data_IF_413785303995
#
_entry.id   IF_413785303995
#
_cell.length_a   1.000
_cell.length_b   1.000
_cell.length_c   1.000
_cell.angle_alpha   90.00
_cell.angle_beta   90.00
_cell.angle_gamma   90.00
#
_symmetry.space_group_name_H-M   'P 1'
#
loop_
_entity.id
_entity.type
_entity.pdbx_description
1 polymer ?
#
# COMPACT_ATOMS: atom_id res chain seq x y z
N UNK A 1 -56.05 6.01 22.46
CA UNK A 1 -54.57 6.51 22.15
C UNK A 1 -54.21 6.92 20.37
N UNK A 2 -54.68 7.83 19.33
CA UNK A 2 -54.82 7.64 18.25
C UNK A 2 -53.16 8.69 17.93
N UNK A 3 -51.95 7.54 17.52
CA UNK A 3 -51.13 8.30 17.19
C UNK A 3 -51.30 9.06 16.02
N UNK A 4 -50.28 10.11 16.08
CA UNK A 4 -50.02 11.43 15.44
C UNK A 4 -50.10 11.21 14.13
N UNK A 5 -50.14 11.79 12.76
CA UNK A 5 -49.88 11.68 11.61
C UNK A 5 -47.95 12.25 11.37
N UNK A 6 -48.00 13.02 12.24
CA UNK A 6 -46.70 13.20 12.66
C UNK A 6 -45.73 12.80 13.22
N UNK A 7 -45.89 11.59 14.02
CA UNK A 7 -44.84 10.28 14.74
C UNK A 7 -44.65 10.11 13.70
N UNK A 8 -46.00 8.99 12.63
CA UNK A 8 -45.76 8.48 11.51
C UNK A 8 -44.51 9.05 10.58
N UNK A 9 -44.67 9.60 9.83
CA UNK A 9 -43.90 10.69 9.24
C UNK A 9 -41.83 11.02 10.27
N UNK A 10 -42.28 10.95 10.99
CA UNK A 10 -41.12 11.19 11.91
C UNK A 10 -40.37 9.81 12.02
N UNK A 11 -40.96 8.92 12.05
CA UNK A 11 -40.29 7.45 11.71
C UNK A 11 -40.20 6.92 10.75
N UNK A 12 -40.67 7.26 9.81
CA UNK A 12 -41.15 6.83 8.41
C UNK A 12 -39.25 7.41 7.65
N UNK A 13 -39.24 8.43 8.44
CA UNK A 13 -38.18 9.15 7.71
C UNK A 13 -36.74 9.06 8.87
N UNK A 14 -37.21 8.45 9.84
CA UNK A 14 -35.62 7.83 10.66
C UNK A 14 -35.50 6.37 10.07
N UNK A 15 -36.67 5.57 9.90
CA UNK A 15 -36.19 4.45 8.99
C UNK A 15 -35.51 4.29 7.66
N UNK A 16 -35.95 5.49 6.71
CA UNK A 16 -35.26 5.82 5.43
C UNK A 16 -33.58 6.27 5.31
N UNK A 17 -33.59 6.98 6.97
CA UNK A 17 -32.19 7.46 6.99
C UNK A 17 -31.65 5.99 7.38
N UNK A 18 -31.93 5.50 8.53
CA UNK A 18 -31.32 4.28 9.31
C UNK A 18 -31.25 2.88 7.79
N UNK A 19 -32.10 2.87 6.77
CA UNK A 19 -31.82 2.00 5.35
C UNK A 19 -30.74 3.00 4.79
N UNK A 20 -30.14 4.05 4.85
CA UNK A 20 -29.02 4.54 3.68
C UNK A 20 -27.90 3.64 4.58
N UNK A 21 -27.14 2.92 3.17
CA UNK A 21 -26.08 2.27 3.65
C UNK A 21 -25.42 3.28 4.34
N UNK A 22 -24.51 2.41 4.83
CA UNK A 22 -23.28 3.39 5.87
C UNK A 22 -22.21 4.37 5.31
N UNK A 23 -21.75 5.38 6.07
CA UNK A 23 -20.81 5.91 5.67
C UNK A 23 -20.02 5.03 4.05
N UNK A 24 -19.89 6.26 2.99
CA UNK A 24 -19.52 5.26 1.98
C UNK A 24 -17.88 4.95 2.39
N UNK A 25 -17.83 3.66 2.84
CA UNK A 25 -15.95 3.20 2.81
C UNK A 25 -15.11 4.05 1.60
N UNK A 26 -14.28 4.64 1.50
CA UNK A 26 -13.57 4.85 0.02
C UNK A 26 -13.55 4.06 -0.54
N UNK A 27 -13.49 4.22 -1.84
CA UNK A 27 -13.03 2.90 -2.75
C UNK A 27 -11.99 2.39 -2.26
N UNK A 28 -11.65 1.15 -2.81
CA UNK A 28 -9.96 0.47 -3.17
C UNK A 28 -9.33 1.17 -4.60
N UNK A 29 -8.30 1.41 -3.92
CA UNK A 29 -7.30 1.07 -5.62
C UNK A 29 -6.38 0.41 -4.70
N UNK A 30 -5.64 -0.74 -6.29
CA UNK A 30 -4.46 -1.74 -5.82
C UNK A 30 -3.20 -1.17 -6.61
N UNK A 31 -2.43 -0.96 -5.71
CA UNK A 31 -1.02 -0.29 -6.62
C UNK A 31 -0.14 -1.85 -6.36
N UNK A 32 -0.03 -2.11 -7.23
CA UNK A 32 1.29 -3.09 -7.50
C UNK A 32 2.77 -2.82 -7.43
N UNK A 33 3.35 -3.08 -6.28
CA UNK A 33 5.05 -3.03 -6.06
C UNK A 33 5.79 -3.89 -6.14
N UNK A 34 6.84 -3.63 -7.53
CA UNK A 34 8.46 -4.37 -7.43
C UNK A 34 9.36 -4.24 -6.90
N UNK A 35 9.53 -5.34 -5.50
CA UNK A 35 10.93 -4.40 -5.10
C UNK A 35 11.73 -5.74 -5.61
N UNK A 36 12.83 -5.10 -5.55
CA UNK A 36 14.25 -5.93 -6.71
C UNK A 36 15.03 -4.95 -5.28
N UNK A 37 16.30 -6.22 -5.04
CA UNK A 37 17.42 -6.80 -4.41
C UNK A 37 18.66 -6.67 -5.75
N UNK A 38 19.48 -5.36 -5.28
CA UNK A 38 20.79 -5.41 -6.35
C UNK A 38 21.84 -5.97 -5.03
N UNK A 39 22.97 -6.89 -5.96
CA UNK A 39 23.97 -7.16 -5.26
C UNK A 39 25.05 -6.97 -6.23
N UNK A 40 26.02 -6.10 -6.32
CA UNK A 40 27.41 -6.31 -6.90
C UNK A 40 28.45 -6.44 -5.81
N UNK A 41 29.31 -7.43 -6.12
CA UNK A 41 30.15 -8.57 -5.68
C UNK A 41 31.01 -8.35 -5.91
N UNK A 42 31.93 -6.78 -6.39
CA UNK A 42 33.14 -6.77 -7.34
C UNK A 42 34.02 -6.46 -6.28
N UNK A 43 33.84 -5.92 -5.07
CA UNK A 43 34.50 -6.38 -4.29
C UNK A 43 33.77 -7.60 -3.07
N UNK A 44 34.78 -8.57 -2.81
CA UNK A 44 34.04 -9.95 -2.37
C UNK A 44 33.80 -9.75 -0.87
N UNK A 45 34.59 -8.53 -0.37
CA UNK A 45 35.05 -8.30 1.28
C UNK A 45 33.91 -7.40 1.78
N UNK A 46 33.35 -6.20 1.06
CA UNK A 46 32.39 -5.42 1.17
C UNK A 46 31.47 -5.74 0.19
N UNK A 47 30.35 -6.72 0.00
CA UNK A 47 29.52 -6.17 -1.10
C UNK A 47 28.20 -5.46 -1.14
N UNK A 48 28.40 -4.92 -2.22
CA UNK A 48 27.39 -3.44 -2.35
C UNK A 48 26.02 -3.79 -2.76
N UNK A 49 24.97 -3.22 -1.42
CA UNK A 49 23.79 -3.84 -2.03
C UNK A 49 23.14 -2.51 -2.33
N UNK A 50 22.30 -2.78 -2.87
CA UNK A 50 20.86 -1.77 -4.00
C UNK A 50 19.81 -1.71 -3.52
N UNK A 51 18.70 -1.30 -3.41
CA UNK A 51 16.90 -1.43 -3.46
C UNK A 51 16.49 -1.04 -4.70
N UNK A 52 15.99 -1.00 -5.12
CA UNK A 52 15.37 -0.49 -6.68
C UNK A 52 13.44 -1.13 -6.47
N UNK A 53 12.84 -0.14 -6.51
CA UNK A 53 11.60 -0.05 -6.88
C UNK A 53 10.73 0.55 -7.70
N UNK A 54 9.86 -0.61 -8.19
CA UNK A 54 8.88 -0.14 -9.08
C UNK A 54 7.37 -0.07 -9.23
N UNK A 55 6.34 1.16 -8.59
CA UNK A 55 5.28 1.05 -8.14
C UNK A 55 3.93 1.94 -9.29
N UNK A 56 3.21 1.21 -9.62
CA UNK A 56 1.67 1.19 -10.51
C UNK A 56 0.52 0.95 -10.39
N UNK A 57 -0.72 1.97 -10.14
CA UNK A 57 -1.70 1.56 -10.10
C UNK A 57 -2.17 0.57 -10.69
N UNK A 58 -2.37 -0.43 -10.38
CA UNK A 58 -2.98 -1.89 -11.29
C UNK A 58 -3.55 -1.42 -12.85
N UNK A 59 -3.40 -1.94 -13.51
CA UNK A 59 -3.90 -2.10 -15.11
C UNK A 59 -3.65 -0.04 -15.78
N UNK A 60 -2.52 0.41 -14.80
CA UNK A 60 -2.20 1.32 -15.30
C UNK A 60 -0.45 1.14 -16.38
N UNK A 61 -0.46 1.98 -17.32
CA UNK A 61 1.03 1.98 -18.04
C UNK A 61 1.99 3.11 -17.59
N UNK A 62 1.53 3.58 -16.31
CA UNK A 62 2.13 4.93 -15.63
C UNK A 62 2.54 4.53 -14.69
N UNK A 63 4.07 4.20 -14.29
CA UNK A 63 4.30 3.92 -12.98
C UNK A 63 5.53 4.44 -12.59
N UNK A 64 6.29 4.29 -11.45
CA UNK A 64 7.08 5.09 -10.79
C UNK A 64 8.41 4.39 -10.27
N UNK A 65 9.43 4.69 -10.63
CA UNK A 65 10.41 3.65 -10.68
C UNK A 65 11.83 4.40 -9.40
N UNK A 66 12.38 3.69 -8.36
CA UNK A 66 13.06 4.62 -7.30
C UNK A 66 14.45 3.74 -7.11
N UNK A 67 15.22 4.32 -6.23
CA UNK A 67 16.20 3.59 -6.09
C UNK A 67 17.12 4.20 -5.12
N UNK A 68 17.26 3.14 -3.87
CA UNK A 68 17.77 3.37 -2.65
C UNK A 68 19.22 2.65 -1.86
N UNK A 69 19.78 2.77 -1.10
CA UNK A 69 21.06 1.92 -0.44
C UNK A 69 20.28 1.65 0.66
N UNK A 70 18.98 2.44 1.07
CA UNK A 70 18.89 2.59 2.69
C UNK A 70 16.88 1.75 1.88
N UNK A 71 17.03 0.74 2.65
CA UNK A 71 15.37 0.33 1.88
C UNK A 71 13.72 0.45 2.72
N UNK A 72 14.63 1.11 3.77
CA UNK A 72 13.44 1.86 4.91
C UNK A 72 13.42 3.49 4.26
N UNK A 73 14.32 3.62 3.76
CA UNK A 73 14.21 5.30 3.13
C UNK A 73 13.25 5.06 1.69
N UNK A 74 13.92 4.16 0.85
CA UNK A 74 12.83 4.10 -0.74
C UNK A 74 11.32 3.79 -0.13
N UNK A 75 10.94 2.57 0.66
CA UNK A 75 9.76 2.32 1.60
C UNK A 75 8.73 3.39 1.49
N UNK A 76 9.97 5.08 2.48
CA UNK A 76 9.11 5.75 2.70
C UNK A 76 8.82 6.59 1.56
N UNK A 77 10.20 6.97 0.73
CA UNK A 77 9.18 7.57 -0.63
C UNK A 77 8.27 6.61 -1.20
N UNK A 78 8.10 5.75 -1.36
CA UNK A 78 6.48 5.00 -2.24
C UNK A 78 5.67 5.45 -1.25
N UNK A 79 5.49 5.51 0.06
CA UNK A 79 4.26 5.49 0.66
C UNK A 79 3.78 7.38 0.93
N UNK A 80 5.36 8.23 0.70
CA UNK A 80 4.88 9.60 0.71
C UNK A 80 4.05 9.69 -0.84
N UNK A 81 4.53 9.08 -2.07
CA UNK A 81 4.18 9.45 -3.03
C UNK A 81 2.89 8.93 -3.05
N UNK A 82 2.03 7.59 -2.29
CA UNK A 82 0.81 7.28 -2.15
C UNK A 82 -0.06 8.25 -1.65
N UNK A 83 1.02 9.00 -0.50
CA UNK A 83 -0.58 9.73 0.32
C UNK A 83 -1.39 10.68 -0.22
N UNK A 84 -1.14 11.19 -1.50
CA UNK A 84 -1.76 12.09 -2.30
C UNK A 84 -3.30 11.32 -2.81
N UNK A 85 -3.00 10.06 -3.06
CA UNK A 85 -4.00 9.03 -3.41
C UNK A 85 -4.98 8.46 -2.32
N UNK A 86 -3.97 8.48 -1.32
CA UNK A 86 -4.98 7.64 0.05
C UNK A 86 -6.10 9.07 0.49
N UNK A 87 -5.85 10.04 0.25
CA UNK A 87 -6.35 10.92 0.85
C UNK A 87 -8.11 11.04 -0.14
N UNK A 88 -8.14 10.62 -0.85
CA UNK A 88 -9.23 9.79 -2.01
C UNK A 88 -9.76 8.68 -1.70
N UNK A 89 -8.47 7.48 -1.78
CA UNK A 89 -9.11 5.66 -1.73
C UNK A 89 -8.43 5.10 -0.47
N UNK A 90 -8.88 4.19 -0.05
CA UNK A 90 -8.00 3.41 0.31
C UNK A 90 -7.25 2.85 -0.61
N UNK A 91 -5.90 3.13 -0.53
CA UNK A 91 -4.65 2.17 -1.29
C UNK A 91 -4.06 0.99 -0.69
N UNK A 92 -4.73 -0.34 -1.56
CA UNK A 92 -4.00 -1.49 -0.94
C UNK A 92 -2.96 -1.43 -1.89
N UNK A 93 -1.66 -1.99 -1.39
CA UNK A 93 -0.34 -2.22 -2.00
C UNK A 93 0.15 -4.07 -1.93
N UNK A 94 -0.02 -4.73 -3.32
CA UNK A 94 0.54 -5.89 -3.44
C UNK A 94 2.19 -5.74 -3.99
N UNK A 95 2.80 -6.67 -3.00
CA UNK A 95 4.60 -6.47 -3.11
C UNK A 95 4.82 -7.89 -4.01
N UNK A 96 5.79 -7.56 -5.16
CA UNK A 96 6.01 -8.84 -5.61
C UNK A 96 7.62 -8.24 -5.56
N UNK A 97 8.12 -9.60 -4.50
CA UNK A 97 9.41 -9.46 -4.07
C UNK A 97 10.60 -10.52 -5.18
N UNK A 98 12.14 -9.28 -5.57
CA UNK A 98 12.59 -9.72 -7.11
C UNK A 98 13.89 -9.69 -6.57
N UNK A 99 15.26 -10.27 -7.41
CA UNK A 99 16.48 -9.66 -7.22
C UNK A 99 17.10 -11.01 -6.63
N UNK A 100 18.30 -10.36 -6.25
CA UNK A 100 19.85 -11.00 -5.72
C UNK A 100 19.39 -12.24 -4.49
N UNK A 101 18.45 -12.92 -4.06
CA UNK A 101 18.69 -13.51 -2.34
C UNK A 101 19.98 -13.46 -1.97
N UNK A 102 20.41 -13.46 -0.55
CA UNK A 102 21.56 -13.53 -0.13
C UNK A 102 21.73 -14.93 -0.14
N UNK A 103 23.10 -15.52 0.20
CA UNK A 103 23.67 -16.90 0.31
C UNK A 103 22.59 -17.84 1.30
N UNK A 104 21.98 -18.58 0.72
CA UNK A 104 20.91 -19.24 2.05
C UNK A 104 20.20 -18.50 2.63
N UNK A 105 19.34 -17.59 2.08
CA UNK A 105 18.36 -16.39 2.52
C UNK A 105 17.19 -16.05 1.46
N UNK A 106 15.84 -16.06 1.86
CA UNK A 106 14.96 -15.56 0.73
C UNK A 106 15.01 -13.86 0.81
N UNK A 107 14.55 -12.79 -0.04
CA UNK A 107 14.19 -11.78 -0.32
C UNK A 107 13.37 -11.10 0.82
N UNK A 108 12.27 -11.67 0.57
CA UNK A 108 11.32 -11.30 2.47
C UNK A 108 12.36 -11.48 3.82
N UNK A 109 13.16 -12.71 4.08
CA UNK A 109 14.22 -12.19 5.14
C UNK A 109 14.95 -11.32 5.03
N UNK A 110 15.66 -11.16 4.11
CA UNK A 110 16.88 -10.03 3.44
C UNK A 110 16.09 -8.31 4.14
N UNK A 111 14.78 -8.43 3.20
CA UNK A 111 14.13 -7.33 4.05
C UNK A 111 13.55 -6.87 5.82
N UNK A 112 13.69 -8.25 6.29
CA UNK A 112 13.20 -8.81 7.46
C UNK A 112 14.47 -8.19 8.15
N UNK A 113 15.38 -8.63 7.90
CA UNK A 113 17.38 -8.61 8.23
C UNK A 113 17.33 -6.74 8.20
N UNK A 114 16.72 -6.34 7.43
CA UNK A 114 17.19 -4.35 7.32
C UNK A 114 15.85 -3.92 7.86
N UNK A 115 15.29 -4.80 9.08
CA UNK A 115 14.37 -4.26 10.45
C UNK A 115 13.46 -3.33 9.45
N UNK A 116 12.66 -4.27 8.12
CA UNK A 116 12.14 -3.11 7.18
C UNK A 116 10.24 -3.90 7.38
N UNK A 117 9.38 -3.34 7.58
CA UNK A 117 8.31 -3.87 7.60
C UNK A 117 7.15 -3.40 6.20
N UNK A 118 7.06 -4.39 4.91
CA UNK A 118 6.22 -3.59 3.80
C UNK A 118 4.71 -3.83 4.41
N UNK A 119 4.33 -2.04 4.20
CA UNK A 119 2.80 -1.82 4.29
C UNK A 119 1.65 -2.39 3.04
N UNK A 120 0.71 -2.76 3.77
CA UNK A 120 -0.01 -3.47 2.71
C UNK A 120 -1.02 -2.38 2.80
N UNK A 121 -1.18 -1.18 3.17
CA UNK A 121 -1.90 -0.12 3.11
C UNK A 121 -1.51 1.16 3.37
N UNK A 122 -1.75 1.81 2.36
CA UNK A 122 -1.78 3.70 2.96
C UNK A 122 -3.42 4.32 3.34
#
# INVERSE_FOLDING_TARGET
MTESRQQRRARERAELKASRPGLSARPTRVVEVVLRRGVDDSDPDDPYISWGAEWAVRDSSEGVEDQEEDLAVLVQHIVEDLQAMAQRYTVRLEWTLEGDPSEGMTIAEAVAAAGVTLPRTV
#
